data_IF_653391754963
#
_entry.id   IF_653391754963
#
_cell.length_a   1.000
_cell.length_b   1.000
_cell.length_c   1.000
_cell.angle_alpha   90.00
_cell.angle_beta   90.00
_cell.angle_gamma   90.00
#
_symmetry.space_group_name_H-M   'P 1'
#
loop_
_entity.id
_entity.type
_entity.pdbx_description
1 polymer ?
#
# COMPACT_ATOMS: atom_id res chain seq x y z
N UNK A 1 21.39 -16.29 -10.01
CA UNK A 1 20.44 -16.54 -9.17
C UNK A 1 19.34 -16.60 -9.61
N UNK A 2 18.40 -17.18 -9.28
CA UNK A 2 16.80 -17.13 -10.12
C UNK A 2 16.27 -15.95 -9.23
N UNK A 3 16.42 -14.94 -9.79
CA UNK A 3 14.93 -13.87 -9.18
C UNK A 3 13.82 -14.41 -9.33
N UNK A 4 13.07 -14.61 -7.79
CA UNK A 4 11.68 -15.18 -7.64
C UNK A 4 10.82 -13.99 -8.07
N UNK A 5 10.32 -13.75 -9.09
CA UNK A 5 9.34 -12.84 -9.27
C UNK A 5 7.53 -13.25 -8.21
N UNK A 6 7.38 -12.58 -7.79
CA UNK A 6 5.85 -12.80 -6.91
C UNK A 6 4.94 -11.37 -7.18
N UNK A 7 4.14 -12.09 -8.17
CA UNK A 7 2.87 -11.31 -8.24
C UNK A 7 1.71 -11.32 -7.30
N UNK A 8 1.55 -10.02 -7.31
CA UNK A 8 -0.05 -9.64 -6.24
C UNK A 8 -0.47 -8.32 -6.39
N UNK A 9 -1.08 -8.00 -5.22
CA UNK A 9 -1.34 -6.21 -5.07
C UNK A 9 -0.86 -5.67 -4.14
N UNK A 10 -0.68 -4.43 -4.35
CA UNK A 10 0.21 -3.93 -3.06
C UNK A 10 -0.74 -2.43 -2.90
N UNK A 11 -0.61 -1.88 -2.13
CA UNK A 11 -0.99 -0.74 -1.45
C UNK A 11 -0.11 0.27 -1.36
N UNK A 12 -0.70 1.59 -2.34
CA UNK A 12 0.72 2.72 -2.81
C UNK A 12 -0.07 3.70 -1.90
N UNK A 13 1.26 4.72 -2.13
CA UNK A 13 0.84 6.61 -2.01
C UNK A 13 1.61 7.17 -3.18
N UNK A 14 1.04 8.29 -3.52
CA UNK A 14 1.98 9.35 -4.25
C UNK A 14 2.93 10.19 -3.42
N UNK A 15 3.86 9.86 -3.38
CA UNK A 15 4.74 10.76 -2.99
C UNK A 15 5.10 11.86 -3.72
N UNK A 16 5.17 13.01 -3.03
CA UNK A 16 5.61 14.37 -3.73
C UNK A 16 6.88 14.16 -4.04
N UNK A 17 8.05 13.55 -3.68
CA UNK A 17 9.00 13.55 -4.26
C UNK A 17 10.11 11.99 -5.04
N UNK A 18 9.08 10.81 -4.15
CA UNK A 18 9.29 9.51 -4.70
C UNK A 18 8.67 8.99 -5.92
N UNK A 19 7.70 9.63 -5.91
CA UNK A 19 6.40 9.00 -6.91
C UNK A 19 5.47 8.06 -5.91
N UNK A 20 5.37 6.79 -6.86
CA UNK A 20 4.42 5.67 -6.47
C UNK A 20 4.96 5.22 -5.35
N UNK A 21 5.16 4.79 -4.57
CA UNK A 21 5.61 4.18 -3.18
C UNK A 21 4.76 3.30 -2.56
N UNK A 22 5.32 2.29 -1.82
CA UNK A 22 4.77 1.38 -1.07
C UNK A 22 4.27 1.87 0.43
N UNK A 23 2.91 2.00 0.96
CA UNK A 23 2.16 2.28 2.30
C UNK A 23 2.53 1.07 3.29
N UNK A 24 2.29 0.33 2.80
CA UNK A 24 2.70 -1.45 3.76
C UNK A 24 3.63 -1.93 3.80
N UNK A 25 4.56 -1.81 4.97
CA UNK A 25 5.45 -2.07 4.85
C UNK A 25 5.54 -4.01 5.87
N UNK A 26 6.46 -4.61 5.29
CA UNK A 26 6.31 -5.76 6.74
C UNK A 26 8.05 -5.69 6.74
N UNK A 27 8.57 -7.10 7.65
CA UNK A 27 9.63 -6.96 8.13
C UNK A 27 10.88 -7.60 6.75
N UNK A 28 10.45 -7.93 5.77
CA UNK A 28 11.23 -8.13 4.54
C UNK A 28 10.94 -6.93 3.02
N UNK A 29 10.60 -6.14 3.81
CA UNK A 29 9.91 -5.09 2.60
C UNK A 29 8.48 -5.10 2.58
N UNK A 30 8.20 -4.69 0.90
CA UNK A 30 7.06 -4.34 0.62
C UNK A 30 6.06 -5.94 0.77
N UNK A 31 4.86 -5.62 1.06
CA UNK A 31 3.26 -6.27 1.11
C UNK A 31 2.60 -6.63 0.31
N UNK A 32 2.92 -7.69 -0.26
CA UNK A 32 1.67 -8.23 -1.40
C UNK A 32 0.67 -9.09 -0.59
N UNK A 33 -0.38 -8.57 -1.56
CA UNK A 33 -1.86 -9.20 -1.00
C UNK A 33 -2.02 -9.98 -2.50
N UNK A 34 -2.50 -11.28 -1.71
CA UNK A 34 -2.77 -11.84 -2.76
C UNK A 34 -4.67 -11.31 -3.51
N UNK A 35 -5.30 -10.99 -2.85
CA UNK A 35 -6.81 -10.41 -3.58
C UNK A 35 -6.04 -8.57 -3.26
N UNK A 36 -6.86 -7.90 -4.57
CA UNK A 36 -7.56 -7.06 -4.50
C UNK A 36 -8.45 -6.44 -3.30
N UNK A 37 -8.78 -7.33 -2.94
CA UNK A 37 -9.86 -7.43 -2.15
C UNK A 37 -9.59 -7.15 -0.60
N UNK A 38 -8.05 -8.11 -0.57
CA UNK A 38 -7.53 -8.36 0.81
C UNK A 38 -6.81 -6.54 1.40
N UNK A 39 -6.04 -6.00 0.06
CA UNK A 39 -5.70 -5.01 0.03
C UNK A 39 -6.58 -4.18 0.39
N UNK A 40 -7.78 -3.80 -0.19
CA UNK A 40 -8.84 -2.85 -0.34
C UNK A 40 -8.92 -3.11 1.79
N UNK A 41 -9.06 -3.95 2.26
CA UNK A 41 -9.60 -4.44 3.58
C UNK A 41 -8.80 -4.22 4.55
N UNK A 42 -7.49 -4.03 4.03
CA UNK A 42 -6.32 -3.04 5.09
C UNK A 42 -6.28 -1.86 5.15
N UNK A 43 -6.40 -1.62 4.04
CA UNK A 43 -6.35 0.17 3.80
C UNK A 43 -8.04 0.54 4.47
N UNK A 44 -9.51 0.05 4.70
CA UNK A 44 -10.43 -0.15 5.24
C UNK A 44 -9.60 -0.12 7.15
N UNK A 45 -9.11 -0.97 7.39
CA UNK A 45 -8.58 -1.26 8.67
C UNK A 45 -8.04 0.26 9.00
N UNK A 46 -6.92 0.22 8.30
CA UNK A 46 -5.97 1.72 8.88
C UNK A 46 -7.09 3.22 8.73
N UNK A 47 -8.27 2.93 8.09
CA UNK A 47 -8.79 4.17 7.96
C UNK A 47 -10.10 4.19 9.05
N UNK A 48 -10.49 3.18 9.57
CA UNK A 48 -10.77 2.73 10.90
C UNK A 48 -10.16 3.41 12.06
N UNK A 49 -8.47 2.82 12.47
CA UNK A 49 -7.74 3.25 13.34
C UNK A 49 -7.51 4.94 13.23
N UNK A 50 -7.44 5.23 12.09
CA UNK A 50 -7.12 6.75 12.43
C UNK A 50 -8.79 7.56 12.59
N UNK A 51 -9.51 6.96 11.93
CA UNK A 51 -10.99 7.39 13.27
C UNK A 51 -11.56 7.47 14.62
N UNK A 52 -10.47 6.01 14.64
CA UNK A 52 -11.04 5.88 16.01
C UNK A 52 -9.75 7.12 17.14
N UNK A 53 -8.40 7.14 16.29
CA UNK A 53 -7.42 8.14 16.70
C UNK A 53 -8.21 9.60 17.31
N UNK A 54 -8.96 9.85 15.72
CA UNK A 54 -9.76 11.16 15.97
C UNK A 54 -10.63 11.77 16.91
N UNK A 55 -11.61 10.17 17.33
CA UNK A 55 -12.58 10.64 18.10
C UNK A 55 -11.64 10.44 19.93
N UNK A 56 -10.83 9.71 19.61
CA UNK A 56 -9.72 9.97 21.20
C UNK A 56 -9.22 10.86 21.20
N UNK A 57 -8.95 12.03 20.31
CA UNK A 57 -8.54 13.68 19.98
C UNK A 57 -7.25 13.08 19.75
N UNK A 58 -6.11 12.24 19.46
CA UNK A 58 -4.79 11.82 19.33
C UNK A 58 -4.72 12.18 17.79
N UNK A 59 -5.55 12.57 16.65
CA UNK A 59 -5.45 13.04 15.25
C UNK A 59 -6.77 14.01 15.28
N UNK A 60 -6.22 14.76 14.34
CA UNK A 60 -7.05 15.86 13.87
C UNK A 60 -8.03 15.28 12.73
N UNK A 61 -9.00 15.72 12.10
CA UNK A 61 -10.06 15.27 11.74
C UNK A 61 -9.68 15.34 9.74
N UNK A 62 -8.75 16.48 9.62
CA UNK A 62 -8.64 16.31 8.23
C UNK A 62 -7.49 15.11 7.13
N UNK A 63 -6.67 14.88 9.12
CA UNK A 63 -5.47 13.35 8.78
C UNK A 63 -6.70 12.42 8.42
N UNK A 64 -7.23 12.36 9.40
CA UNK A 64 -8.31 11.25 9.82
C UNK A 64 -8.78 10.53 8.51
N UNK A 65 -9.05 11.37 7.94
CA UNK A 65 -10.62 11.44 6.34
C UNK A 65 -9.57 11.07 5.13
N UNK A 66 -8.16 11.94 4.93
CA UNK A 66 -7.20 11.48 4.22
C UNK A 66 -7.00 10.23 3.48
N UNK A 67 -7.79 10.43 2.39
CA UNK A 67 -7.52 8.85 1.40
C UNK A 67 -6.23 9.07 0.45
N UNK A 68 -5.05 8.74 0.69
CA UNK A 68 -4.03 8.55 0.05
C UNK A 68 -2.96 6.92 -0.58
N UNK A 69 -3.98 6.14 0.12
CA UNK A 69 -3.98 5.01 -0.36
C UNK A 69 -4.48 4.37 -1.60
N UNK A 70 -4.09 3.44 -1.88
CA UNK A 70 -4.76 3.15 -3.08
C UNK A 70 -4.09 1.68 -3.80
N UNK A 71 -4.62 0.67 -4.56
CA UNK A 71 -4.10 -0.33 -4.51
C UNK A 71 -3.90 -0.62 -6.12
N UNK A 72 -2.82 -1.02 -6.53
CA UNK A 72 -1.69 -1.38 -7.75
C UNK A 72 -1.65 -2.94 -8.15
N UNK A 73 -1.77 -3.40 -9.03
CA UNK A 73 -1.27 -5.04 -9.54
C UNK A 73 0.48 -4.61 -9.32
N UNK A 74 0.98 -5.31 -9.07
CA UNK A 74 2.56 -5.20 -8.73
C UNK A 74 3.04 -6.77 -8.58
N UNK A 75 4.45 -6.71 -9.31
CA UNK A 75 5.12 -7.94 -9.38
C UNK A 75 6.48 -7.40 -8.14
N UNK A 76 6.91 -8.14 -7.08
CA UNK A 76 7.98 -8.01 -6.47
C UNK A 76 8.98 -9.13 -6.58
N UNK A 77 10.60 -8.33 -7.22
CA UNK A 77 11.37 -9.19 -7.58
C UNK A 77 12.66 -9.24 -6.09
N UNK A 78 12.83 -10.44 -5.41
CA UNK A 78 13.54 -10.59 -4.37
C UNK A 78 14.61 -10.84 -4.51
N UNK A 79 15.69 -10.22 -4.25
CA UNK A 79 16.99 -10.09 -4.94
C UNK A 79 17.73 -8.84 -4.39
N UNK A 80 17.30 -7.74 -4.61
CA UNK A 80 17.67 -6.23 -4.55
C UNK A 80 17.41 -5.78 -3.85
N UNK A 81 15.86 -6.00 -3.15
CA UNK A 81 14.88 -4.93 -2.32
C UNK A 81 13.99 -3.81 -3.45
N UNK A 82 14.13 -4.64 -5.00
CA UNK A 82 13.45 -3.27 -6.11
C UNK A 82 12.07 -3.73 -6.13
N UNK A 83 11.26 -3.27 -6.19
CA UNK A 83 10.00 -3.52 -6.74
C UNK A 83 9.45 -3.09 -8.07
N UNK A 84 8.56 -3.33 -9.01
CA UNK A 84 7.76 -2.41 -10.23
C UNK A 84 6.54 -3.11 -9.86
N UNK A 85 6.30 -1.81 -9.52
CA UNK A 85 4.45 -1.10 -9.41
C UNK A 85 3.74 -0.81 -10.95
N UNK A 86 3.26 -1.73 -12.09
CA UNK A 86 2.34 -1.23 -13.28
C UNK A 86 1.11 -0.99 -12.74
N UNK A 87 0.35 -0.32 -13.04
CA UNK A 87 -0.33 0.46 -13.08
C UNK A 87 -1.21 -0.15 -14.61
N UNK A 88 -2.04 -1.32 -14.03
CA UNK A 88 -2.87 -1.47 -15.54
C UNK A 88 -4.21 -0.89 -14.97
N UNK A 89 -4.06 0.71 -16.19
CA UNK A 89 -5.20 0.73 -16.65
C UNK A 89 -6.17 0.12 -17.11
N UNK A 90 -7.06 -0.23 -16.43
CA UNK A 90 -8.32 -0.43 -17.11
C UNK A 90 -9.16 0.47 -18.00
N UNK A 91 -8.88 -0.33 -18.80
CA UNK A 91 -9.78 0.51 -20.35
C UNK A 91 -10.99 0.78 -20.34
#
# INVERSE_FOLDING_TARGET
MMQEEEKGYMIVIDSLLGGVVPSVLGDHGPILFATEREAQEEIVSHLMFRLNEFLEGERDFESAVSLEEYVVVASLIRGNGEYDATQETQD
#
